data_IF_840482586505
#
_entry.id   IF_840482586505
#
_cell.length_a   1.000
_cell.length_b   1.000
_cell.length_c   1.000
_cell.angle_alpha   90.00
_cell.angle_beta   90.00
_cell.angle_gamma   90.00
#
_symmetry.space_group_name_H-M   'P 1'
#
loop_
_entity.id
_entity.type
_entity.pdbx_description
1 polymer ?
#
# COMPACT_ATOMS: atom_id res chain seq x y z
N UNK A 1 -14.04 7.38 -9.79
CA UNK A 1 -15.27 8.21 -10.33
C UNK A 1 -15.87 7.83 -11.51
N UNK A 2 -15.43 7.58 -12.67
CA UNK A 2 -16.29 7.67 -14.10
C UNK A 2 -16.30 6.20 -14.05
N UNK A 3 -15.62 5.02 -13.44
CA UNK A 3 -16.83 3.44 -13.18
C UNK A 3 -17.95 3.18 -12.85
N UNK A 4 -17.97 4.12 -11.61
CA UNK A 4 -18.82 3.83 -10.61
C UNK A 4 -20.02 3.80 -11.38
N UNK A 5 -19.98 5.21 -12.26
CA UNK A 5 -21.44 5.94 -13.27
C UNK A 5 -21.71 5.05 -13.73
N UNK A 6 -21.07 4.26 -14.63
CA UNK A 6 -21.48 3.13 -15.70
C UNK A 6 -22.50 1.59 -15.28
N UNK A 7 -22.18 1.41 -14.01
CA UNK A 7 -22.94 0.62 -13.67
C UNK A 7 -24.03 0.82 -12.41
N UNK A 8 -24.22 1.98 -12.07
CA UNK A 8 -25.20 2.40 -11.29
C UNK A 8 -26.29 3.52 -11.92
N UNK A 9 -25.81 3.84 -13.34
CA UNK A 9 -26.21 5.15 -13.83
C UNK A 9 -27.79 4.96 -14.13
N UNK A 10 -28.66 4.65 -13.20
CA UNK A 10 -30.51 4.75 -13.59
C UNK A 10 -31.26 5.33 -12.02
N UNK A 11 -30.98 6.54 -11.70
CA UNK A 11 -31.98 7.18 -10.91
C UNK A 11 -31.45 7.78 -9.35
N UNK A 12 -29.98 8.41 -9.44
CA UNK A 12 -29.92 9.05 -8.23
C UNK A 12 -29.90 10.51 -8.53
N UNK A 13 -30.56 11.07 -7.68
CA UNK A 13 -31.11 12.42 -7.53
C UNK A 13 -29.82 13.59 -7.36
N UNK A 14 -30.02 14.84 -7.45
CA UNK A 14 -28.60 16.08 -7.47
C UNK A 14 -28.50 15.92 -6.11
N UNK A 15 -29.56 16.10 -5.21
CA UNK A 15 -29.59 15.77 -3.87
C UNK A 15 -28.74 14.84 -3.17
N UNK A 16 -28.72 13.59 -3.59
CA UNK A 16 -27.22 12.45 -3.35
C UNK A 16 -26.21 13.12 -3.64
N UNK A 17 -25.65 13.68 -4.54
CA UNK A 17 -25.00 13.96 -4.98
C UNK A 17 -24.11 14.73 -4.16
N UNK A 18 -25.10 16.29 -3.92
CA UNK A 18 -24.60 16.80 -2.98
C UNK A 18 -24.32 16.10 -1.30
N UNK A 19 -24.83 15.16 -1.05
CA UNK A 19 -24.99 14.86 0.52
C UNK A 19 -23.28 14.02 0.48
N UNK A 20 -23.15 13.28 -0.96
CA UNK A 20 -21.68 12.93 -0.95
C UNK A 20 -20.74 13.36 -0.62
N UNK A 21 -20.54 14.95 -1.13
CA UNK A 21 -19.54 15.77 -0.93
C UNK A 21 -19.70 16.05 0.46
N UNK A 22 -20.58 15.86 1.21
CA UNK A 22 -20.29 16.62 2.52
C UNK A 22 -19.95 15.02 3.57
N UNK A 23 -19.55 13.94 3.28
CA UNK A 23 -19.63 12.59 3.84
C UNK A 23 -18.40 12.21 3.35
N UNK A 24 -16.90 12.93 3.41
CA UNK A 24 -15.76 11.94 3.12
C UNK A 24 -15.20 10.83 3.04
N UNK A 25 -15.42 10.06 4.64
CA UNK A 25 -15.50 9.20 5.17
C UNK A 25 -15.98 7.77 3.63
N UNK A 26 -17.43 8.29 4.16
CA UNK A 26 -18.61 7.23 3.12
C UNK A 26 -17.87 7.50 1.36
N UNK A 27 -17.08 8.11 1.00
CA UNK A 27 -16.38 8.21 -0.13
C UNK A 27 -15.11 7.69 -0.28
N UNK A 28 -14.75 7.33 1.03
CA UNK A 28 -13.45 6.88 1.01
C UNK A 28 -13.58 5.24 1.40
N UNK A 29 -14.80 4.89 1.87
CA UNK A 29 -15.02 3.15 1.96
C UNK A 29 -15.63 3.12 0.62
N UNK A 30 -16.24 3.73 -0.27
CA UNK A 30 -17.11 3.06 -1.44
C UNK A 30 -15.91 3.08 -2.66
N UNK A 31 -14.78 3.91 -2.34
CA UNK A 31 -13.74 3.79 -2.95
C UNK A 31 -12.55 2.56 -2.70
N UNK A 32 -12.49 2.43 -1.38
CA UNK A 32 -12.14 0.98 -0.53
C UNK A 32 -12.56 -0.08 -1.43
N UNK A 33 -13.88 -0.26 -1.06
CA UNK A 33 -14.62 -1.54 -2.11
C UNK A 33 -14.53 -1.27 -3.32
N UNK A 34 -14.82 -0.29 -4.19
CA UNK A 34 -14.56 -0.18 -5.69
C UNK A 34 -13.55 -0.55 -5.71
N UNK A 35 -12.14 0.04 -5.97
CA UNK A 35 -10.83 -0.96 -5.63
C UNK A 35 -10.54 -2.62 -5.67
N UNK A 36 -11.21 -2.76 -4.70
CA UNK A 36 -11.12 -4.78 -4.69
C UNK A 36 -11.96 -5.16 -5.93
N UNK A 37 -12.90 -4.92 -6.32
CA UNK A 37 -13.45 -4.82 -7.62
C UNK A 37 -12.71 -4.64 -9.09
N UNK A 38 -12.02 -3.84 -8.78
CA UNK A 38 -11.30 -3.23 -10.11
C UNK A 38 -9.99 -4.30 -10.16
N UNK A 39 -9.22 -4.53 -9.01
CA UNK A 39 -7.81 -5.16 -9.07
C UNK A 39 -7.92 -6.90 -8.31
N UNK A 40 -9.07 -7.72 -8.28
CA UNK A 40 -8.86 -8.56 -7.37
C UNK A 40 -10.47 -8.96 -8.69
N UNK A 41 -9.58 -10.04 -9.17
CA UNK A 41 -10.17 -10.71 -10.14
C UNK A 41 -11.28 -11.78 -9.73
N UNK A 42 -10.47 -12.22 -8.73
CA UNK A 42 -11.53 -13.66 -7.69
C UNK A 42 -13.10 -12.53 -6.96
N UNK A 43 -13.01 -11.09 -6.98
CA UNK A 43 -13.63 -10.60 -6.27
C UNK A 43 -15.24 -10.25 -7.03
N UNK A 44 -16.35 -11.45 -7.35
CA UNK A 44 -17.37 -11.78 -8.09
C UNK A 44 -18.70 -11.26 -7.81
N UNK A 45 -18.84 -11.31 -5.80
CA UNK A 45 -20.05 -10.59 -5.39
C UNK A 45 -19.88 -10.03 -4.06
N UNK A 46 -20.25 -9.16 -4.03
CA UNK A 46 -20.55 -7.77 -3.34
C UNK A 46 -20.50 -8.23 -1.67
N UNK A 47 -21.74 -9.20 -0.99
CA UNK A 47 -21.55 -10.02 0.07
C UNK A 47 -19.62 -10.54 0.16
N UNK A 48 -19.11 -11.23 -0.61
CA UNK A 48 -18.08 -11.61 -0.30
C UNK A 48 -16.53 -10.99 0.14
N UNK A 49 -17.09 -9.45 -0.65
CA UNK A 49 -16.53 -8.78 -0.68
C UNK A 49 -16.64 -7.77 0.86
N UNK A 50 -17.54 -7.80 1.72
CA UNK A 50 -18.31 -7.28 2.77
C UNK A 50 -17.62 -8.01 3.62
N UNK A 51 -17.63 -9.33 3.57
CA UNK A 51 -17.97 -9.80 4.89
C UNK A 51 -16.41 -11.29 4.84
N UNK A 52 -15.65 -11.38 3.60
CA UNK A 52 -14.49 -12.32 3.48
C UNK A 52 -13.18 -11.36 3.05
N UNK A 53 -13.08 -10.10 3.12
CA UNK A 53 -11.54 -8.93 2.61
C UNK A 53 -11.65 -8.76 3.94
N UNK A 54 -10.38 -9.23 4.99
CA UNK A 54 -9.70 -8.39 5.89
C UNK A 54 -9.48 -7.58 5.90
N UNK A 55 -8.56 -7.13 4.77
CA UNK A 55 -8.12 -5.91 4.49
C UNK A 55 -9.32 -4.45 4.26
N UNK A 56 -10.45 -4.49 3.73
CA UNK A 56 -11.57 -3.87 4.12
C UNK A 56 -12.19 -4.00 5.45
N UNK A 57 -11.77 -4.31 6.23
CA UNK A 57 -12.53 -4.48 7.61
C UNK A 57 -11.10 -3.76 8.35
N UNK A 58 -10.51 -3.90 8.38
CA UNK A 58 -9.36 -3.17 9.05
C UNK A 58 -9.52 -1.98 8.40
N UNK A 59 -9.16 -1.44 7.56
CA UNK A 59 -9.48 -0.10 6.67
C UNK A 59 -10.45 0.86 7.22
N UNK A 60 -11.99 -0.13 7.67
CA UNK A 60 -13.12 0.52 7.71
C UNK A 60 -12.88 0.65 9.97
N UNK A 61 -12.27 -0.30 10.33
CA UNK A 61 -12.23 -0.15 12.00
C UNK A 61 -10.87 0.90 11.85
N UNK A 62 -10.24 1.13 11.06
CA UNK A 62 -8.68 2.17 11.27
C UNK A 62 -9.49 3.71 10.95
N UNK A 63 -10.06 3.54 9.56
CA UNK A 63 -11.47 4.98 9.91
C UNK A 63 -11.73 5.34 11.09
N UNK A 64 -12.30 4.26 11.42
CA UNK A 64 -13.27 4.68 12.35
C UNK A 64 -12.05 5.31 14.24
N UNK A 65 -11.62 4.42 14.27
CA UNK A 65 -10.76 4.95 14.92
C UNK A 65 -10.05 6.18 14.83
N UNK A 66 -8.73 6.15 14.12
CA UNK A 66 -8.35 7.96 13.02
C UNK A 66 -8.84 9.08 13.65
N UNK A 67 -10.53 8.82 13.07
CA UNK A 67 -11.30 10.03 13.37
C UNK A 67 -12.19 10.44 14.99
N UNK A 68 -11.58 9.46 15.67
CA UNK A 68 -12.20 9.29 17.62
C UNK A 68 -11.00 9.64 17.91
N UNK A 69 -9.88 9.74 17.31
CA UNK A 69 -8.34 10.02 17.71
C UNK A 69 -8.22 11.12 17.47
N UNK A 70 -8.58 11.97 16.17
CA UNK A 70 -8.76 13.17 16.21
C UNK A 70 -9.38 13.91 16.71
N UNK A 71 -10.63 13.65 17.48
CA UNK A 71 -12.03 14.04 18.30
C UNK A 71 -11.11 14.22 19.47
N UNK A 72 -9.63 13.97 19.98
CA UNK A 72 -8.91 13.93 21.39
C UNK A 72 -9.22 12.38 22.04
N UNK A 73 -10.34 11.55 21.91
CA UNK A 73 -10.94 10.84 22.70
C UNK A 73 -9.82 9.51 22.84
N UNK A 74 -9.18 9.74 24.17
CA UNK A 74 -8.22 8.58 24.76
C UNK A 74 -8.46 7.17 24.32
N UNK A 75 -7.69 6.21 24.61
CA UNK A 75 -7.80 4.70 24.74
C UNK A 75 -8.30 4.16 23.49
N UNK A 76 -9.59 4.71 23.40
CA UNK A 76 -11.04 3.76 22.63
C UNK A 76 -10.22 3.76 21.39
N UNK A 77 -9.64 4.36 20.65
CA UNK A 77 -8.80 4.40 19.12
C UNK A 77 -7.97 3.05 19.16
N UNK A 78 -6.96 3.42 20.12
CA UNK A 78 -6.03 1.96 20.31
C UNK A 78 -6.86 0.46 20.61
N UNK A 79 -8.05 0.66 21.08
CA UNK A 79 -8.68 -0.71 21.68
C UNK A 79 -9.71 -0.85 20.36
N UNK A 80 -10.33 -0.25 19.81
CA UNK A 80 -10.37 -0.64 18.46
C UNK A 80 -9.34 -0.73 17.45
N UNK A 81 -8.30 -0.10 17.27
CA UNK A 81 -6.93 -0.75 16.51
C UNK A 81 -6.51 -2.36 16.90
N UNK A 82 -7.03 -2.77 18.55
CA UNK A 82 -6.46 -3.70 18.80
C UNK A 82 -7.03 -5.19 18.44
N UNK A 83 -8.63 -4.71 18.84
CA UNK A 83 -9.56 -5.96 18.24
C UNK A 83 -9.34 -5.90 16.80
N UNK A 84 -9.40 -5.10 15.96
CA UNK A 84 -9.36 -5.18 14.52
C UNK A 84 -8.08 -6.33 14.20
N UNK A 85 -7.29 -5.81 14.91
CA UNK A 85 -5.39 -7.03 14.29
C UNK A 85 -6.00 -7.76 15.24
N UNK A 86 -6.81 -8.28 16.08
CA UNK A 86 -6.91 -9.61 16.80
C UNK A 86 -7.73 -10.42 15.85
N UNK A 87 -9.13 -9.77 14.84
CA UNK A 87 -9.92 -10.02 14.27
C UNK A 87 -9.14 -10.30 12.57
N UNK A 88 -8.25 -9.72 12.47
CA UNK A 88 -7.96 -9.36 10.63
C UNK A 88 -6.35 -9.97 10.74
N UNK A 89 -5.74 -9.92 11.42
CA UNK A 89 -4.20 -9.82 11.35
C UNK A 89 -3.50 -9.08 10.90
N UNK A 90 -4.43 -7.57 10.84
CA UNK A 90 -3.65 -6.20 10.34
C UNK A 90 -3.59 -5.68 11.48
N UNK A 91 -2.79 -5.05 11.60
CA UNK A 91 -2.18 -3.91 12.85
C UNK A 91 -1.63 -2.41 12.24
N UNK A 92 -3.07 -1.62 11.69
CA UNK A 92 -2.63 -0.54 11.56
C UNK A 92 -3.18 0.68 12.99
N UNK A 93 -2.35 1.48 12.91
CA UNK A 93 -2.21 2.46 13.79
C UNK A 93 -3.12 3.52 14.23
N UNK A 94 -4.15 4.40 14.67
CA UNK A 94 -4.84 5.38 14.39
C UNK A 94 -4.48 6.07 14.17
N UNK A 95 -3.26 6.74 14.78
CA UNK A 95 -2.15 7.63 13.92
C UNK A 95 -1.59 7.78 12.68
N UNK A 96 -1.90 6.76 12.07
CA UNK A 96 -1.48 6.39 10.79
C UNK A 96 -2.64 7.31 9.60
N UNK A 97 -1.89 8.06 8.52
CA UNK A 97 -2.34 8.83 7.28
C UNK A 97 -2.94 7.77 6.37
N UNK A 98 -4.38 7.15 5.85
CA UNK A 98 -4.48 6.06 4.70
C UNK A 98 -5.21 6.63 3.95
N UNK A 99 -4.78 7.27 2.57
CA UNK A 99 -5.40 7.86 1.51
C UNK A 99 -6.90 6.82 1.28
N UNK A 100 -7.65 7.03 0.12
CA UNK A 100 -9.22 6.43 -0.17
C UNK A 100 -8.34 5.58 -1.19
N UNK A 101 -9.39 4.45 -1.64
CA UNK A 101 -9.33 3.40 -2.54
C UNK A 101 -7.53 2.71 -2.33
N UNK A 102 -7.17 2.43 -0.78
CA UNK A 102 -6.27 1.33 -0.46
C UNK A 102 -6.13 0.09 -0.44
N UNK A 103 -6.06 -0.52 -1.23
CA UNK A 103 -6.21 -2.04 -1.11
C UNK A 103 -4.91 -2.94 -0.63
N UNK A 104 -5.40 -3.61 0.66
CA UNK A 104 -4.79 -5.04 1.76
C UNK A 104 -5.07 -6.17 0.94
N UNK A 105 -4.38 -6.50 0.17
CA UNK A 105 -4.56 -8.20 -0.10
C UNK A 105 -3.89 -9.06 0.69
N UNK A 106 -5.08 -9.97 1.10
CA UNK A 106 -4.41 -11.18 1.80
C UNK A 106 -4.48 -10.31 3.71
N UNK A 107 -3.91 -9.71 3.42
CA UNK A 107 -3.53 -8.71 4.71
C UNK A 107 -2.66 -8.96 6.04
N UNK A 108 -2.58 -10.54 6.22
CA UNK A 108 -1.85 -11.28 7.39
C UNK A 108 -0.64 -10.73 7.38
N UNK A 109 -0.98 -10.37 8.57
CA UNK A 109 0.96 -9.79 9.63
C UNK A 109 1.42 -8.12 8.87
N UNK A 110 0.05 -7.40 8.33
CA UNK A 110 0.57 -6.00 7.56
C UNK A 110 1.11 -5.31 8.99
N UNK A 111 1.87 -4.29 9.30
CA UNK A 111 1.82 -3.62 10.41
C UNK A 111 2.02 -1.78 9.46
N UNK A 112 1.39 -1.09 9.95
CA UNK A 112 1.65 0.31 9.80
C UNK A 112 1.53 1.17 10.65
N UNK A 113 2.56 1.41 10.92
CA UNK A 113 2.68 2.67 11.94
C UNK A 113 1.98 3.82 12.74
N UNK A 114 2.30 4.36 13.68
CA UNK A 114 1.60 5.84 13.84
C UNK A 114 1.98 7.05 12.63
N UNK A 115 2.98 7.21 12.98
CA UNK A 115 3.18 8.18 11.91
C UNK A 115 3.74 7.73 10.10
N UNK A 116 3.10 6.81 9.63
CA UNK A 116 3.35 6.39 8.42
C UNK A 116 1.82 7.19 7.61
N UNK A 117 2.12 7.31 6.24
CA UNK A 117 1.46 8.18 5.21
C UNK A 117 1.10 7.18 4.17
N UNK A 118 0.05 6.90 4.24
CA UNK A 118 -0.57 5.87 2.84
C UNK A 118 -1.36 6.57 1.77
N UNK A 119 -0.69 7.13 0.47
CA UNK A 119 -1.48 7.91 -0.40
C UNK A 119 -2.58 6.97 -1.06
N UNK A 120 -3.29 7.69 -1.56
CA UNK A 120 -4.29 7.00 -2.78
C UNK A 120 -4.00 6.00 -3.58
N UNK A 121 -4.65 4.94 -3.71
CA UNK A 121 -4.84 3.78 -4.37
C UNK A 121 -3.82 2.72 -4.20
N UNK A 122 -3.42 3.12 -3.51
CA UNK A 122 -2.16 1.94 -3.01
C UNK A 122 -2.81 0.29 -2.85
N UNK A 123 -1.34 -0.70 -3.21
CA UNK A 123 -1.90 -1.76 -3.33
C UNK A 123 -1.19 -2.66 -1.80
N UNK A 124 -1.02 -3.50 -1.21
CA UNK A 124 -0.40 -3.82 0.13
C UNK A 124 -0.69 -5.03 -0.11
N UNK A 125 -0.01 -5.92 -0.37
CA UNK A 125 0.44 -7.31 0.19
C UNK A 125 0.33 -7.69 1.66
N UNK A 126 -0.09 -8.82 2.15
CA UNK A 126 0.43 -9.78 3.30
C UNK A 126 1.86 -9.58 3.58
N UNK A 127 1.86 -9.59 5.41
CA UNK A 127 3.17 -9.42 6.05
C UNK A 127 3.91 -8.04 5.52
N UNK A 128 3.76 -7.07 4.72
CA UNK A 128 4.15 -5.71 5.03
C UNK A 128 4.65 -5.02 6.26
N UNK A 129 5.50 -4.71 6.59
CA UNK A 129 5.64 -3.52 7.55
C UNK A 129 6.24 -1.89 7.24
N UNK A 130 5.55 -1.05 7.50
CA UNK A 130 5.53 0.32 7.39
C UNK A 130 6.19 0.87 8.95
N UNK A 131 7.10 0.54 9.07
CA UNK A 131 7.80 0.72 9.98
C UNK A 131 9.18 1.61 10.69
N UNK A 132 9.49 2.02 11.51
CA UNK A 132 10.20 2.39 12.42
C UNK A 132 11.60 1.80 12.49
N UNK A 133 12.81 3.06 12.59
CA UNK A 133 14.06 2.62 13.06
C UNK A 133 14.56 2.37 14.25
N UNK A 134 14.20 3.15 14.97
CA UNK A 134 14.55 3.56 16.17
C UNK A 134 13.66 3.93 17.03
N UNK A 135 14.05 4.84 18.29
CA UNK A 135 13.51 5.46 19.62
C UNK A 135 13.15 6.87 19.27
N UNK A 136 13.16 7.18 17.77
CA UNK A 136 13.02 8.38 17.75
C UNK A 136 11.59 8.86 17.79
N UNK A 137 11.88 10.65 17.91
CA UNK A 137 10.35 11.19 18.34
C UNK A 137 9.68 11.63 16.87
N UNK A 138 8.33 12.03 16.54
CA UNK A 138 8.09 12.49 15.58
C UNK A 138 7.75 12.05 14.04
N UNK A 139 7.91 11.99 13.06
CA UNK A 139 8.13 11.16 12.09
C UNK A 139 9.46 10.36 11.57
N UNK A 140 8.75 9.25 11.92
CA UNK A 140 9.83 7.92 11.61
C UNK A 140 8.95 7.03 11.61
N UNK A 141 8.18 6.90 10.69
CA UNK A 141 7.16 5.75 9.90
C UNK A 141 7.10 6.34 8.17
N UNK A 142 7.79 5.63 7.25
CA UNK A 142 7.36 5.81 5.93
C UNK A 142 6.33 6.88 5.70
N UNK A 143 6.68 7.65 4.28
CA UNK A 143 5.35 8.15 3.25
C UNK A 143 5.60 7.57 2.22
N UNK A 144 4.05 6.71 1.98
CA UNK A 144 3.82 6.03 0.65
C UNK A 144 3.36 6.91 -0.04
N UNK A 145 3.98 7.54 -0.95
CA UNK A 145 3.05 8.14 -2.42
C UNK A 145 1.68 7.47 -3.35
N UNK A 146 1.15 7.83 -4.08
CA UNK A 146 -0.24 7.36 -4.41
C UNK A 146 0.45 6.02 -5.46
N UNK A 147 -0.60 5.40 -5.40
CA UNK A 147 -0.70 4.11 -6.47
C UNK A 147 0.42 3.15 -6.66
N UNK A 148 0.89 3.46 -4.91
CA UNK A 148 2.20 2.74 -5.42
C UNK A 148 1.97 1.16 -5.26
N UNK A 149 3.01 0.27 -5.08
CA UNK A 149 2.60 -1.36 -5.07
C UNK A 149 3.69 -1.94 -4.08
N UNK A 150 3.45 -2.49 -2.96
CA UNK A 150 4.21 -2.91 -2.05
C UNK A 150 3.51 -4.66 -1.64
N UNK A 151 5.15 -5.20 -2.72
CA UNK A 151 4.67 -6.76 -2.68
C UNK A 151 5.08 -7.66 -1.24
N UNK A 152 4.63 -8.76 -1.24
CA UNK A 152 4.12 -9.56 -0.25
C UNK A 152 5.49 -9.45 1.13
N UNK A 153 5.30 -9.62 2.06
CA UNK A 153 6.39 -9.57 3.41
C UNK A 153 7.27 -8.26 2.96
N UNK A 154 7.27 -7.28 2.29
CA UNK A 154 8.23 -6.28 2.23
C UNK A 154 8.04 -5.35 3.69
N UNK A 155 9.53 -5.12 3.94
CA UNK A 155 9.66 -3.91 5.07
C UNK A 155 10.38 -2.97 4.42
N UNK A 156 9.26 -1.84 4.82
CA UNK A 156 9.78 -0.46 4.71
C UNK A 156 9.78 0.23 6.01
N UNK A 157 11.15 0.77 6.31
CA UNK A 157 11.51 1.55 7.49
C UNK A 157 11.98 2.22 7.49
N UNK A 158 11.90 3.39 8.52
CA UNK A 158 12.31 4.79 9.04
C UNK A 158 11.81 5.62 8.27
N UNK A 159 11.77 7.16 8.31
CA UNK A 159 11.23 8.54 7.64
C UNK A 159 12.46 8.73 6.41
N UNK A 160 11.20 7.39 5.63
CA UNK A 160 11.54 7.22 4.07
C UNK A 160 10.46 7.89 3.39
N UNK A 161 10.63 8.44 1.89
CA UNK A 161 9.61 8.66 1.15
C UNK A 161 9.46 7.46 -0.24
N UNK A 162 8.38 7.02 -0.08
CA UNK A 162 8.24 6.15 -1.75
C UNK A 162 7.23 6.57 -2.62
N UNK A 163 8.06 7.17 -3.49
CA UNK A 163 7.20 8.37 -4.86
C UNK A 163 5.91 7.23 -5.19
N UNK A 164 5.35 8.20 -6.01
CA UNK A 164 4.64 7.99 -6.84
C UNK A 164 4.19 6.77 -7.88
N UNK A 165 3.36 6.01 -8.01
CA UNK A 165 3.90 4.71 -9.09
C UNK A 165 5.06 3.99 -8.97
N UNK A 166 5.70 4.02 -6.96
CA UNK A 166 6.20 3.25 -7.04
C UNK A 166 6.28 1.39 -6.87
N UNK A 167 7.30 0.92 -6.94
CA UNK A 167 7.05 -0.90 -6.74
C UNK A 167 7.92 -1.70 -5.62
N UNK A 168 7.38 -1.91 -5.01
CA UNK A 168 8.81 -2.55 -3.68
C UNK A 168 8.35 -4.39 -3.85
N UNK A 169 9.40 -4.52 -4.46
CA UNK A 169 9.36 -6.30 -4.37
C UNK A 169 9.05 -7.12 -3.36
N UNK A 170 8.69 -8.29 -3.77
CA UNK A 170 8.01 -9.03 -2.32
C UNK A 170 9.44 -9.64 -1.67
N UNK A 171 9.67 -9.81 -0.43
CA UNK A 171 10.00 -9.42 0.31
C UNK A 171 11.49 -8.53 0.49
N UNK A 172 11.26 -7.27 -0.16
CA UNK A 172 12.53 -6.34 -0.09
C UNK A 172 12.51 -5.66 1.22
N UNK A 173 13.56 -5.29 1.68
CA UNK A 173 13.97 -4.64 2.80
C UNK A 173 14.32 -3.23 2.46
N UNK A 174 13.69 -1.80 2.67
CA UNK A 174 14.07 -0.40 2.15
C UNK A 174 13.99 0.30 2.98
N UNK A 175 15.92 0.61 2.66
CA UNK A 175 15.54 1.67 4.09
C UNK A 175 16.23 2.95 3.54
N UNK A 176 16.16 3.12 2.64
CA UNK A 176 16.26 4.67 1.41
C UNK A 176 15.28 4.83 0.95
N UNK A 177 14.64 6.41 0.20
CA UNK A 177 13.73 6.68 -0.52
C UNK A 177 13.98 5.99 -1.36
N UNK A 178 12.56 5.79 -2.32
CA UNK A 178 12.60 5.17 -4.06
C UNK A 178 11.85 6.16 -4.85
N UNK A 179 12.45 6.85 -5.73
CA UNK A 179 11.46 7.70 -6.23
C UNK A 179 10.92 7.14 -6.94
N UNK A 180 9.71 8.15 -7.61
CA UNK A 180 8.35 8.10 -8.01
C UNK A 180 8.95 6.99 -9.59
N UNK A 181 8.02 6.37 -10.32
CA UNK A 181 8.01 4.86 -11.25
C UNK A 181 9.58 4.15 -11.22
N UNK A 182 9.98 3.98 -9.43
CA UNK A 182 10.87 3.33 -9.58
C UNK A 182 10.68 2.01 -9.11
N UNK A 183 11.32 0.64 -9.13
CA UNK A 183 11.10 -0.30 -8.37
C UNK A 183 11.93 -0.44 -7.83
N UNK A 184 11.59 -1.14 -6.42
CA UNK A 184 13.01 -1.28 -5.47
C UNK A 184 12.98 -2.80 -4.87
N UNK A 185 13.71 -3.18 -5.05
CA UNK A 185 14.09 -4.75 -5.01
C UNK A 185 15.45 -5.31 -4.21
N UNK A 186 15.54 -6.35 -3.21
CA UNK A 186 16.21 -6.99 -2.34
C UNK A 186 16.76 -6.15 -1.31
N UNK A 187 17.62 -7.22 -0.61
CA UNK A 187 17.85 -7.04 1.10
C UNK A 187 19.34 -6.40 1.19
N UNK A 188 19.55 -5.08 1.40
CA UNK A 188 18.77 -4.06 1.00
C UNK A 188 18.61 -3.52 -0.12
N UNK A 189 17.13 -3.05 -0.85
CA UNK A 189 16.76 -3.20 -1.37
C UNK A 189 17.78 -2.13 -2.81
N UNK A 190 17.44 -2.31 -3.35
CA UNK A 190 18.49 -1.07 -4.86
C UNK A 190 17.27 -0.64 -5.63
N UNK A 191 17.15 0.65 -6.29
CA UNK A 191 16.10 1.12 -6.79
C UNK A 191 16.77 1.21 -8.40
N UNK A 192 15.47 0.57 -9.18
CA UNK A 192 15.79 0.03 -10.18
C UNK A 192 14.73 1.06 -11.39
N UNK A 193 15.56 1.41 -11.72
CA UNK A 193 14.62 2.93 -12.42
C UNK A 193 14.84 2.76 -13.80
N UNK A 194 13.60 2.17 -14.50
CA UNK A 194 13.39 1.66 -15.93
C UNK A 194 12.95 3.17 -16.59
N UNK A 195 13.33 3.91 -17.46
CA UNK A 195 12.51 4.77 -18.60
C UNK A 195 11.58 3.92 -19.50
N UNK A 196 9.86 4.61 -19.26
CA UNK A 196 8.90 4.19 -19.92
C UNK A 196 8.74 1.91 -20.19
N UNK A 197 8.19 1.92 -18.93
CA UNK A 197 6.99 0.65 -18.95
C UNK A 197 5.68 1.00 -18.15
N UNK A 198 4.93 1.47 -18.00
CA UNK A 198 3.36 0.86 -17.25
C UNK A 198 3.25 -0.35 -16.89
N UNK A 199 4.20 -0.97 -16.08
CA UNK A 199 3.30 -2.13 -15.88
C UNK A 199 2.22 -2.80 -15.14
N UNK A 200 1.44 -3.30 -15.88
CA UNK A 200 0.35 -3.55 -14.56
C UNK A 200 0.52 -3.37 -12.99
N UNK A 201 -0.32 -2.92 -11.88
CA UNK A 201 -0.40 -2.68 -10.42
C UNK A 201 -0.33 -4.52 -10.23
N UNK A 202 -0.33 -5.83 -11.24
CA UNK A 202 -0.58 -6.88 -10.29
C UNK A 202 0.40 -7.67 -11.19
N UNK A 203 1.30 -7.17 -12.02
CA UNK A 203 2.41 -7.87 -12.57
C UNK A 203 3.43 -7.83 -11.63
N UNK A 204 3.74 -8.93 -11.29
CA UNK A 204 4.84 -9.15 -10.15
C UNK A 204 6.10 -10.18 -11.15
N UNK A 205 5.65 -10.63 -12.29
CA UNK A 205 6.59 -11.89 -13.09
C UNK A 205 7.80 -11.02 -13.36
N UNK A 206 8.33 -9.67 -13.45
CA UNK A 206 9.04 -9.27 -14.26
C UNK A 206 10.07 -7.88 -13.34
N UNK A 207 10.07 -8.45 -11.79
CA UNK A 207 11.04 -7.79 -10.88
C UNK A 207 12.21 -8.06 -11.74
N UNK A 208 13.11 -7.10 -11.10
CA UNK A 208 14.64 -7.18 -11.71
C UNK A 208 15.18 -7.52 -10.71
N UNK A 209 15.90 -8.48 -11.42
CA UNK A 209 16.97 -9.03 -10.65
C UNK A 209 18.21 -9.03 -10.60
N UNK A 210 18.57 -7.63 -9.41
CA UNK A 210 19.74 -6.58 -9.44
C UNK A 210 20.89 -7.58 -9.32
N UNK A 211 21.38 -8.81 -8.72
CA UNK A 211 22.25 -9.06 -8.22
C UNK A 211 22.86 -10.23 -9.53
N UNK A 212 22.13 -11.06 -10.64
CA UNK A 212 22.25 -11.49 -11.31
C UNK A 212 22.80 -10.38 -12.84
N UNK A 213 22.00 -9.56 -12.58
CA UNK A 213 22.38 -8.04 -13.52
C UNK A 213 24.20 -7.77 -13.09
N UNK A 214 24.37 -8.00 -11.95
CA UNK A 214 25.59 -7.02 -10.89
C UNK A 214 26.51 -8.42 -11.89
N UNK A 215 26.25 -9.94 -11.29
CA UNK A 215 27.01 -11.10 -11.79
C UNK A 215 26.92 -10.95 -13.41
N UNK A 216 26.14 -10.79 -13.95
CA UNK A 216 26.57 -11.27 -15.40
C UNK A 216 27.56 -9.83 -15.99
N UNK A 217 27.80 -8.55 -15.28
CA UNK A 217 28.36 -7.49 -15.91
C UNK A 217 30.15 -7.73 -15.12
N UNK A 218 29.83 -8.33 -14.42
CA UNK A 218 31.23 -8.45 -13.41
C UNK A 218 32.12 -10.18 -14.50
N UNK A 219 31.51 -10.59 -15.05
CA UNK A 219 31.94 -12.57 -16.34
C UNK A 219 31.88 -11.51 -17.41
N UNK A 220 31.42 -10.66 -17.67
CA UNK A 220 31.51 -9.84 -18.65
C UNK A 220 33.19 -8.87 -19.06
N UNK A 221 33.27 -8.33 -17.79
CA UNK A 221 34.76 -7.74 -17.47
C UNK A 221 35.68 -8.59 -17.11
N UNK A 222 35.37 -10.00 -16.80
CA UNK A 222 36.50 -10.50 -16.78
C UNK A 222 36.80 -11.43 -18.15
N UNK A 223 35.86 -11.55 -18.94
CA UNK A 223 35.99 -12.21 -20.09
C UNK A 223 36.86 -11.14 -20.98
N UNK A 224 36.07 -9.80 -21.32
CA UNK A 224 37.22 -9.08 -21.86
C UNK A 224 38.99 -8.81 -21.47
N UNK A 225 38.84 -9.35 -19.89
CA UNK A 225 40.50 -9.19 -19.31
C UNK A 225 41.28 -10.15 -19.66
N UNK A 226 40.37 -11.73 -20.23
CA UNK A 226 41.12 -12.63 -20.61
C UNK A 226 41.79 -12.57 -22.22
N UNK A 227 40.93 -11.88 -23.23
CA UNK A 227 40.75 -11.55 -24.21
C UNK A 227 42.30 -10.87 -24.67
N UNK A 228 42.79 -10.07 -23.92
CA UNK A 228 43.90 -8.89 -23.67
C UNK A 228 45.16 -9.38 -23.06
N UNK A 229 45.10 -10.56 -22.71
CA UNK A 229 46.40 -11.43 -22.26
C UNK A 229 46.85 -12.88 -23.56
#
# INVERSE_FOLDING_TARGET
MFLLRSRFSTGFSADVAALWQRLPLLEALLNDVAIIFERDPAATHWLEVLCCYPGLHALVAHRLAHGLRDRGIPFLPRFIAHLSRFLTGIDIHPGAQVGRGVFIDHGMGVVIGETAIVGDYCLIYQGVTLGGTGKETGQRHPTVGHHVVIGAGAKVLGNITIGDYARIGAGSVVLRPVPAHCTAVGIPSRNVCRCNTQAAPLDHSQLPDTEAAAMRSLLDRIAVSYTHL
#
